data_IF_268781565262
#
_entry.id   IF_268781565262
#
_cell.length_a   1.000
_cell.length_b   1.000
_cell.length_c   1.000
_cell.angle_alpha   90.00
_cell.angle_beta   90.00
_cell.angle_gamma   90.00
#
_symmetry.space_group_name_H-M   'P 1'
#
loop_
_entity.id
_entity.type
_entity.pdbx_description
1 polymer ?
#
# COMPACT_ATOMS: atom_id res chain seq x y z
N UNK A 1 -49.82 -10.32 -22.08
CA UNK A 1 -48.71 -11.09 -21.39
C UNK A 1 -47.13 -10.14 -22.60
N UNK A 2 -47.15 -9.20 -21.72
CA UNK A 2 -45.97 -8.40 -22.67
C UNK A 2 -45.11 -8.84 -22.22
N UNK A 3 -43.81 -9.91 -22.51
CA UNK A 3 -42.53 -9.86 -22.10
C UNK A 3 -41.69 -8.77 -22.05
N UNK A 4 -41.78 -7.87 -21.00
CA UNK A 4 -40.27 -6.98 -21.01
C UNK A 4 -39.29 -7.99 -21.15
N UNK A 5 -38.65 -6.95 -22.36
CA UNK A 5 -37.49 -7.81 -22.66
C UNK A 5 -36.40 -6.70 -21.98
N UNK A 6 -36.23 -7.36 -20.47
CA UNK A 6 -34.98 -6.50 -20.36
C UNK A 6 -33.50 -6.70 -20.68
N UNK A 7 -33.43 -5.18 -21.33
CA UNK A 7 -32.04 -5.46 -22.49
C UNK A 7 -30.82 -5.63 -20.70
N UNK A 8 -30.06 -6.66 -21.03
CA UNK A 8 -29.05 -6.86 -20.08
C UNK A 8 -28.12 -6.04 -19.91
N UNK A 9 -27.72 -5.30 -18.84
CA UNK A 9 -26.46 -4.01 -18.93
C UNK A 9 -25.64 -4.32 -19.24
N UNK A 10 -24.75 -3.84 -20.04
CA UNK A 10 -23.64 -3.75 -20.81
C UNK A 10 -23.18 -4.44 -19.83
N UNK A 11 -21.60 -4.86 -19.62
CA UNK A 11 -20.72 -5.77 -18.86
C UNK A 11 -19.52 -4.64 -18.86
N UNK A 12 -18.75 -4.54 -17.56
CA UNK A 12 -17.87 -3.43 -17.59
C UNK A 12 -16.68 -3.90 -18.53
N UNK A 13 -16.08 -2.99 -19.51
CA UNK A 13 -14.63 -2.93 -19.72
C UNK A 13 -13.51 -3.60 -18.94
N UNK A 14 -12.58 -3.60 -19.12
CA UNK A 14 -11.01 -3.97 -17.86
C UNK A 14 -10.40 -2.65 -17.86
N UNK A 15 -10.70 -1.84 -18.52
CA UNK A 15 -10.78 -0.31 -18.08
C UNK A 15 -11.42 0.44 -17.15
N UNK A 16 -12.68 0.06 -17.16
CA UNK A 16 -14.10 0.50 -16.48
C UNK A 16 -13.78 0.09 -15.25
N UNK A 17 -12.97 -1.12 -14.94
CA UNK A 17 -13.37 -2.31 -13.86
C UNK A 17 -11.82 -1.38 -12.95
N UNK A 18 -11.08 -1.64 -13.73
CA UNK A 18 -9.86 -1.06 -13.39
C UNK A 18 -9.74 0.65 -12.67
N UNK A 19 -10.82 1.27 -13.13
CA UNK A 19 -10.41 2.75 -13.21
C UNK A 19 -11.43 2.99 -11.15
N UNK A 20 -12.74 1.67 -11.58
CA UNK A 20 -13.16 1.77 -9.76
C UNK A 20 -12.28 1.25 -9.09
N UNK A 21 -11.54 -0.10 -9.73
CA UNK A 21 -10.57 -0.44 -8.30
C UNK A 21 -9.69 0.80 -7.75
N UNK A 22 -9.20 1.92 -8.65
CA UNK A 22 -8.30 2.22 -8.23
C UNK A 22 -8.89 3.96 -7.41
N UNK A 23 -10.12 4.25 -7.90
CA UNK A 23 -11.08 4.96 -7.23
C UNK A 23 -11.67 4.60 -6.02
N UNK A 24 -11.50 2.98 -5.80
CA UNK A 24 -11.85 2.63 -4.11
C UNK A 24 -10.44 2.47 -3.25
N UNK A 25 -9.78 2.42 -4.10
CA UNK A 25 -8.50 2.41 -3.42
C UNK A 25 -7.77 3.79 -2.74
N UNK A 26 -8.41 5.04 -3.60
CA UNK A 26 -7.59 6.12 -3.06
C UNK A 26 -8.87 6.43 -1.92
N UNK A 27 -10.00 5.98 -2.05
CA UNK A 27 -10.91 6.27 -0.96
C UNK A 27 -10.48 5.79 0.37
N UNK A 28 -10.11 4.31 0.21
CA UNK A 28 -9.95 3.41 1.32
C UNK A 28 -8.70 4.66 1.70
N UNK A 29 -7.64 4.89 1.45
CA UNK A 29 -6.75 5.91 2.22
C UNK A 29 -7.42 6.86 2.83
N UNK A 30 -8.22 7.34 1.94
CA UNK A 30 -9.47 8.46 2.59
C UNK A 30 -10.17 8.63 3.80
N UNK A 31 -10.60 7.46 3.80
CA UNK A 31 -11.34 6.38 5.45
C UNK A 31 -10.41 6.30 6.40
N UNK A 32 -8.93 5.41 5.99
CA UNK A 32 -8.26 5.11 7.16
C UNK A 32 -7.62 6.24 7.64
N UNK A 33 -7.27 7.59 7.09
CA UNK A 33 -7.15 9.23 7.15
C UNK A 33 -7.79 9.48 8.09
N UNK A 34 -9.07 9.79 7.69
CA UNK A 34 -10.41 10.39 8.27
C UNK A 34 -10.45 9.51 10.15
N UNK A 35 -10.50 8.52 10.09
CA UNK A 35 -10.21 7.49 11.14
C UNK A 35 -8.82 7.49 12.03
N UNK A 36 -8.06 8.47 11.20
CA UNK A 36 -6.59 8.18 12.07
C UNK A 36 -5.81 6.82 12.37
N UNK A 37 -6.43 5.91 11.72
CA UNK A 37 -5.80 4.67 11.57
C UNK A 37 -4.04 4.64 11.10
N UNK A 38 -3.15 3.77 12.16
CA UNK A 38 -1.81 3.59 11.41
C UNK A 38 -1.79 3.30 9.86
N UNK A 39 -0.59 3.88 9.47
CA UNK A 39 -0.01 3.61 8.52
C UNK A 39 -0.13 1.82 8.34
N UNK A 40 0.21 1.37 8.65
CA UNK A 40 0.01 -0.46 9.16
C UNK A 40 -1.58 -0.95 8.85
N UNK A 41 -2.04 -0.67 9.35
CA UNK A 41 -3.76 -0.86 9.12
C UNK A 41 -3.98 -0.57 7.12
N UNK A 42 -3.83 0.90 6.84
CA UNK A 42 -3.88 1.29 6.01
C UNK A 42 -3.61 0.31 4.53
N UNK A 43 -2.14 0.19 4.67
CA UNK A 43 -1.41 -1.21 3.92
C UNK A 43 -2.25 -2.38 3.83
N UNK A 44 -2.57 -2.76 4.95
CA UNK A 44 -2.98 -4.51 5.01
C UNK A 44 -4.55 -4.27 4.36
N UNK A 45 -5.27 -3.01 4.60
CA UNK A 45 -6.11 -2.89 3.92
C UNK A 45 -6.48 -3.13 2.42
N UNK A 46 -5.16 -1.90 1.94
CA UNK A 46 -5.25 -2.30 0.71
C UNK A 46 -5.02 -3.18 -0.07
N UNK A 47 -3.84 -3.99 0.67
CA UNK A 47 -2.91 -5.34 -0.08
C UNK A 47 -4.68 -6.36 -0.16
N UNK A 48 -5.74 -6.24 0.78
CA UNK A 48 -6.54 -7.58 0.85
C UNK A 48 -7.41 -6.61 -0.27
N UNK A 49 -7.45 -5.66 -0.12
CA UNK A 49 -8.60 -5.09 -1.69
C UNK A 49 -8.13 -5.57 -2.48
N UNK A 50 -6.61 -5.42 -2.71
CA UNK A 50 -6.05 -5.66 -4.11
C UNK A 50 -5.83 -7.16 -4.62
N UNK A 51 -6.14 -8.31 -3.54
CA UNK A 51 -5.73 -9.50 -3.79
C UNK A 51 -7.23 -10.17 -3.87
N UNK A 52 -8.30 -9.25 -3.65
CA UNK A 52 -9.36 -9.68 -3.60
C UNK A 52 -10.13 -9.26 -4.96
N UNK A 53 -9.34 -8.52 -5.49
CA UNK A 53 -10.20 -7.87 -7.10
C UNK A 53 -8.92 -8.77 -7.66
N UNK A 54 -8.05 -9.64 -7.57
CA UNK A 54 -6.88 -10.30 -8.60
C UNK A 54 -8.16 -11.31 -8.62
N UNK A 55 -9.14 -12.20 -8.37
CA UNK A 55 -9.90 -13.20 -7.92
C UNK A 55 -11.81 -12.65 -8.46
N UNK A 56 -12.07 -11.82 -8.07
CA UNK A 56 -13.33 -11.56 -7.72
C UNK A 56 -13.32 -10.45 -8.88
N UNK A 57 -14.54 -9.94 -9.61
CA UNK A 57 -15.09 -8.87 -10.33
C UNK A 57 -15.60 -7.96 -9.53
N UNK A 58 -15.67 -6.70 -10.15
CA UNK A 58 -16.39 -5.32 -9.24
C UNK A 58 -17.90 -5.49 -9.51
N UNK A 59 -18.25 -6.26 -10.26
CA UNK A 59 -19.24 -6.43 -10.88
C UNK A 59 -20.05 -8.01 -10.02
N UNK A 60 -19.70 -8.51 -9.59
CA UNK A 60 -20.20 -9.25 -8.67
C UNK A 60 -19.95 -9.27 -7.09
N UNK A 61 -18.88 -8.28 -7.04
CA UNK A 61 -19.02 -8.32 -5.16
C UNK A 61 -18.85 -6.63 -5.50
N UNK A 62 -19.42 -5.74 -4.71
CA UNK A 62 -19.39 -3.96 -4.86
C UNK A 62 -18.16 -3.80 -4.33
N UNK A 63 -17.36 -2.93 -4.76
CA UNK A 63 -16.35 -2.31 -4.31
C UNK A 63 -16.15 -1.62 -2.53
N UNK A 64 -17.47 -0.76 -2.58
CA UNK A 64 -17.51 0.46 -1.56
C UNK A 64 -17.58 -1.19 -0.07
N UNK A 65 -18.15 -2.09 -0.55
CA UNK A 65 -18.77 -2.67 1.26
C UNK A 65 -17.37 -3.96 0.98
N UNK A 66 -16.39 -4.28 -0.21
CA UNK A 66 -15.24 -5.15 0.33
C UNK A 66 -14.55 -4.05 0.64
N UNK A 67 -14.42 -2.75 0.50
CA UNK A 67 -13.20 -2.13 0.64
C UNK A 67 -13.52 -1.73 2.03
N UNK A 68 -14.93 -1.52 3.07
CA UNK A 68 -14.90 -1.55 4.32
C UNK A 68 -14.71 -2.71 4.92
N UNK A 69 -14.80 -4.08 4.54
CA UNK A 69 -14.58 -5.38 4.90
C UNK A 69 -12.90 -5.38 5.02
N UNK A 70 -12.38 -5.05 4.10
CA UNK A 70 -11.19 -5.32 3.81
C UNK A 70 -10.54 -4.01 5.09
N UNK A 71 -10.88 -2.88 5.01
CA UNK A 71 -10.28 -1.96 6.71
C UNK A 71 -10.99 -3.01 8.29
N UNK A 72 -11.67 -3.65 8.01
CA UNK A 72 -12.48 -4.05 9.32
C UNK A 72 -11.33 -5.03 9.57
N UNK A 73 -11.24 -6.03 8.41
CA UNK A 73 -10.48 -7.15 8.75
C UNK A 73 -9.08 -6.86 8.88
N UNK A 74 -8.69 -5.94 8.15
CA UNK A 74 -7.36 -5.33 8.84
C UNK A 74 -7.15 -4.62 10.48
N UNK A 75 -7.67 -4.20 10.71
CA UNK A 75 -7.94 -3.92 12.10
C UNK A 75 -7.98 -4.85 13.34
N UNK A 76 -8.86 -5.86 12.71
CA UNK A 76 -8.61 -6.93 13.56
C UNK A 76 -7.73 -7.79 13.73
N UNK A 77 -6.69 -7.92 12.54
CA UNK A 77 -5.41 -8.66 12.46
C UNK A 77 -4.10 -7.70 12.61
N UNK A 78 -4.45 -6.51 12.93
CA UNK A 78 -3.42 -5.42 13.23
C UNK A 78 -3.65 -5.25 14.53
N UNK A 79 -4.55 -6.13 15.81
CA UNK A 79 -5.03 -5.70 16.97
C UNK A 79 -5.69 -4.27 17.15
N UNK A 80 -6.03 -3.66 16.35
CA UNK A 80 -7.26 -2.38 16.85
C UNK A 80 -8.21 -2.31 16.56
N UNK A 81 -8.73 -2.39 17.81
CA UNK A 81 -10.38 -2.58 18.44
C UNK A 81 -10.93 -1.25 17.77
N UNK A 82 -11.71 -1.61 16.88
CA UNK A 82 -13.03 -0.85 16.17
C UNK A 82 -14.08 -1.76 16.06
N UNK A 83 -15.14 -1.00 16.76
CA UNK A 83 -16.26 -1.84 15.83
C UNK A 83 -17.09 -1.30 14.73
N UNK A 84 -17.66 -2.44 14.19
CA UNK A 84 -18.87 -2.47 12.60
C UNK A 84 -19.35 -1.30 12.35
N UNK A 85 -20.42 -1.42 13.64
CA UNK A 85 -20.85 0.16 13.44
C UNK A 85 -20.49 1.39 13.66
N UNK A 86 -19.17 1.53 14.46
CA UNK A 86 -18.45 2.95 14.35
C UNK A 86 -18.16 3.73 12.70
N UNK A 87 -17.29 1.88 12.11
CA UNK A 87 -16.43 2.36 10.68
C UNK A 87 -17.96 2.61 9.78
N UNK A 88 -19.63 2.07 10.09
CA UNK A 88 -20.20 2.21 9.26
C UNK A 88 -21.14 3.10 9.28
N UNK A 89 -21.25 3.85 10.92
CA UNK A 89 -21.69 5.23 11.09
C UNK A 89 -21.12 6.36 10.14
N UNK A 90 -19.73 6.07 10.28
CA UNK A 90 -18.45 7.27 9.64
C UNK A 90 -18.72 7.45 7.77
N UNK A 91 -19.48 6.27 7.38
CA UNK A 91 -19.33 6.44 6.13
C UNK A 91 -20.72 6.07 5.20
N UNK A 92 -22.02 5.86 6.18
CA UNK A 92 -23.62 6.06 6.18
C UNK A 92 -23.83 4.48 5.55
N UNK A 93 -23.15 3.37 5.93
CA UNK A 93 -23.43 2.05 5.34
C UNK A 93 -23.85 1.57 6.92
N UNK A 94 -24.78 0.44 6.20
CA UNK A 94 -25.32 -0.81 7.33
C UNK A 94 -24.18 -2.13 7.79
N UNK A 95 -23.85 -1.80 8.78
CA UNK A 95 -22.56 -2.37 9.66
C UNK A 95 -22.75 -4.18 9.00
N UNK A 96 -24.15 -4.15 9.25
CA UNK A 96 -24.59 -6.09 8.63
C UNK A 96 -23.59 -6.30 7.59
N UNK A 97 -23.48 -5.39 6.08
CA UNK A 97 -22.82 -5.94 4.95
C UNK A 97 -21.31 -5.95 5.19
N UNK A 98 -20.52 -5.36 6.09
CA UNK A 98 -19.25 -5.03 6.74
C UNK A 98 -19.01 -6.89 6.95
N UNK A 99 -19.88 -7.53 7.82
CA UNK A 99 -20.08 -8.66 8.71
C UNK A 99 -20.48 -9.41 7.53
N UNK A 100 -21.31 -9.65 6.95
CA UNK A 100 -22.18 -10.66 5.79
C UNK A 100 -20.24 -11.03 4.54
N UNK A 101 -19.85 -10.34 4.63
CA UNK A 101 -18.61 -10.39 3.54
C UNK A 101 -17.44 -10.73 4.08
N UNK A 102 -17.03 -10.49 5.45
CA UNK A 102 -16.35 -10.86 6.40
C UNK A 102 -15.20 -12.36 6.14
N UNK A 103 -16.93 -13.19 5.47
CA UNK A 103 -15.68 -14.96 5.05
C UNK A 103 -15.35 -14.98 3.40
N UNK A 104 -15.91 -13.72 2.61
CA UNK A 104 -15.19 -14.07 1.40
C UNK A 104 -13.69 -13.42 1.42
N UNK A 105 -13.29 -15.11 1.50
CA UNK A 105 -11.81 -15.37 0.30
C UNK A 105 -10.62 -14.52 0.57
N UNK A 106 -10.01 -13.79 1.16
CA UNK A 106 -8.35 -13.88 1.95
C UNK A 106 -7.47 -14.93 1.61
N UNK A 107 -8.09 -15.44 1.48
CA UNK A 107 -7.75 -17.69 1.33
C UNK A 107 -6.71 -18.04 2.09
N UNK A 108 -7.17 -17.19 3.76
CA UNK A 108 -6.92 -17.48 4.69
C UNK A 108 -5.20 -16.67 5.01
N UNK A 109 -4.39 -15.97 4.20
CA UNK A 109 -3.15 -15.54 3.93
C UNK A 109 -3.33 -13.90 4.79
N UNK A 110 -3.56 -13.87 5.64
CA UNK A 110 -3.86 -12.41 6.78
C UNK A 110 -2.69 -11.63 6.84
N UNK A 111 -1.49 -12.10 6.71
CA UNK A 111 -0.27 -11.68 7.09
C UNK A 111 0.26 -10.54 5.94
N UNK A 112 -0.18 -9.14 6.63
CA UNK A 112 0.78 -8.72 5.47
C UNK A 112 2.17 -8.24 5.88
N UNK A 113 3.25 -7.93 5.27
CA UNK A 113 4.51 -7.29 5.36
C UNK A 113 4.39 -5.90 4.49
N UNK A 114 4.13 -4.96 4.75
CA UNK A 114 3.92 -3.51 4.56
C UNK A 114 5.60 -2.44 4.65
N UNK A 115 5.69 -1.90 3.91
CA UNK A 115 7.06 -1.39 3.37
C UNK A 115 7.92 -0.60 4.55
N UNK A 116 6.56 -0.16 5.55
CA UNK A 116 6.85 1.14 6.42
C UNK A 116 7.84 0.71 7.56
N UNK A 117 7.35 -0.81 8.24
CA UNK A 117 8.54 -1.46 8.89
C UNK A 117 10.02 -1.30 8.51
N UNK A 118 10.31 -1.53 6.86
CA UNK A 118 11.51 -1.89 6.29
C UNK A 118 12.29 -0.48 6.26
N UNK A 119 11.51 0.21 5.96
CA UNK A 119 11.83 1.94 6.16
C UNK A 119 11.89 2.50 7.72
N UNK A 120 11.63 2.35 8.50
CA UNK A 120 12.54 2.61 9.69
C UNK A 120 13.60 1.58 9.93
N UNK A 121 13.83 0.79 9.60
CA UNK A 121 14.58 -0.22 9.92
C UNK A 121 16.05 0.16 9.11
N UNK A 122 15.74 0.59 7.87
CA UNK A 122 16.93 1.60 6.65
C UNK A 122 17.18 2.92 7.35
N UNK A 123 16.17 3.93 7.52
CA UNK A 123 16.53 4.85 8.51
C UNK A 123 17.69 4.73 9.81
N UNK A 124 17.08 3.83 10.28
CA UNK A 124 18.18 3.39 11.74
C UNK A 124 19.75 3.54 11.01
N UNK A 125 19.46 2.25 9.97
CA UNK A 125 21.20 2.08 9.42
C UNK A 125 21.59 2.87 9.10
N UNK A 126 20.29 4.23 8.03
CA UNK A 126 21.74 5.36 7.66
C UNK A 126 22.23 6.32 8.80
N UNK A 127 21.21 6.03 9.78
CA UNK A 127 21.73 7.28 10.75
C UNK A 127 23.07 6.87 11.50
N UNK A 128 23.38 5.46 11.87
CA UNK A 128 24.52 4.62 11.48
C UNK A 128 25.44 5.25 10.92
N UNK A 129 25.28 4.99 9.40
CA UNK A 129 26.17 5.10 8.17
C UNK A 129 26.42 6.71 8.57
N UNK A 130 26.28 7.27 8.65
CA UNK A 130 26.13 8.94 8.62
C UNK A 130 27.10 9.44 9.81
N UNK A 131 27.23 8.71 11.10
CA UNK A 131 27.62 8.95 12.40
C UNK A 131 26.79 10.64 12.37
N UNK A 132 24.94 10.87 12.62
CA UNK A 132 24.59 12.02 12.77
C UNK A 132 24.66 12.87 13.51
N UNK A 133 24.54 13.99 13.65
CA UNK A 133 24.66 15.04 14.42
C UNK A 133 23.41 15.61 14.43
N UNK A 134 23.31 16.56 16.03
CA UNK A 134 21.61 16.86 16.10
C UNK A 134 20.75 17.00 14.56
N UNK A 135 21.66 18.33 14.20
CA UNK A 135 20.68 18.97 12.82
C UNK A 135 20.84 18.01 11.52
N UNK A 136 21.97 17.14 11.36
CA UNK A 136 21.53 16.24 10.67
C UNK A 136 20.05 14.90 11.35
N UNK A 137 19.74 14.78 12.16
CA UNK A 137 18.44 14.10 13.16
C UNK A 137 17.30 14.53 12.42
N UNK A 138 17.30 15.97 12.15
CA UNK A 138 15.84 16.90 11.60
C UNK A 138 16.24 16.53 10.38
N UNK A 139 17.10 16.33 9.64
CA UNK A 139 16.91 16.23 8.14
C UNK A 139 16.53 14.73 7.89
N UNK A 140 17.08 13.41 8.48
CA UNK A 140 16.62 12.25 8.56
C UNK A 140 15.24 11.94 8.90
N UNK A 141 14.47 12.91 9.89
CA UNK A 141 13.29 12.93 9.50
C UNK A 141 11.91 13.53 8.50
N UNK A 142 12.43 14.17 8.32
CA UNK A 142 12.02 15.13 6.78
C UNK A 142 12.25 13.62 5.59
N UNK A 143 13.05 13.32 5.62
CA UNK A 143 13.47 12.14 4.94
C UNK A 143 12.94 11.36 5.00
N UNK A 144 12.62 10.70 5.85
CA UNK A 144 11.67 9.35 6.56
C UNK A 144 10.05 10.05 6.43
N UNK A 145 9.88 10.95 6.69
CA UNK A 145 8.21 11.59 6.76
C UNK A 145 7.84 11.82 4.37
N UNK A 146 9.37 12.35 3.75
CA UNK A 146 9.02 12.19 2.72
C UNK A 146 8.71 11.00 2.26
N UNK A 147 9.92 9.83 2.29
CA UNK A 147 9.55 8.51 2.11
C UNK A 147 8.13 7.79 2.27
N UNK A 148 7.76 8.35 3.54
CA UNK A 148 6.30 7.58 3.71
C UNK A 148 5.32 8.10 2.73
N UNK A 149 5.47 9.29 2.59
CA UNK A 149 4.86 9.72 1.38
C UNK A 149 4.39 9.15 -0.24
N UNK A 150 5.99 8.54 -0.09
CA UNK A 150 6.15 8.09 -1.36
C UNK A 150 5.80 6.98 -1.39
N UNK A 151 5.92 6.24 -0.12
CA UNK A 151 5.58 4.65 0.05
C UNK A 151 4.08 4.71 -0.43
N UNK A 152 3.01 5.87 0.43
CA UNK A 152 1.58 6.24 0.52
C UNK A 152 1.31 5.74 -0.94
N UNK A 153 1.94 6.54 -2.08
CA UNK A 153 1.36 6.70 -3.40
C UNK A 153 1.80 5.28 -4.17
N UNK A 154 3.06 4.60 -3.68
CA UNK A 154 3.47 3.24 -4.02
C UNK A 154 2.17 2.20 -3.50
N UNK A 155 1.74 2.06 -2.58
CA UNK A 155 0.93 1.36 -2.25
C UNK A 155 -0.99 1.68 -3.03
N UNK A 156 -0.65 2.31 -4.16
CA UNK A 156 -1.64 2.81 -4.80
C UNK A 156 -1.42 1.66 -6.38
N UNK A 157 -0.22 1.96 -6.57
CA UNK A 157 0.25 0.66 -7.81
C UNK A 157 0.00 -0.31 -7.62
N UNK A 158 0.32 -1.00 -8.23
CA UNK A 158 0.65 -3.04 -8.60
C UNK A 158 1.79 -3.37 -7.87
N UNK A 159 2.62 -2.36 -7.42
CA UNK A 159 4.08 -2.73 -7.24
C UNK A 159 4.17 -3.91 -5.69
N UNK A 160 3.30 -3.29 -4.51
CA UNK A 160 2.75 -4.05 -3.27
C UNK A 160 1.97 -5.28 -3.70
N UNK A 161 2.18 -5.86 -4.94
CA UNK A 161 1.85 -7.53 -5.09
C UNK A 161 3.19 -7.87 -6.19
N UNK A 162 3.91 -7.37 -6.45
CA UNK A 162 4.68 -7.83 -7.86
C UNK A 162 6.39 -7.69 -6.79
N UNK A 163 6.69 -6.63 -5.79
CA UNK A 163 8.09 -6.45 -4.97
C UNK A 163 7.79 -6.55 -3.70
N UNK A 164 8.77 -7.21 -3.35
CA UNK A 164 9.33 -7.18 -1.66
C UNK A 164 9.11 -5.48 -1.43
N UNK A 165 8.43 -5.91 0.16
CA UNK A 165 8.45 -4.34 0.87
C UNK A 165 9.55 -4.04 1.30
N UNK A 166 10.88 -4.68 1.16
CA UNK A 166 12.43 -3.89 1.42
C UNK A 166 12.28 -3.24 0.33
N UNK A 167 12.04 -4.05 -0.69
CA UNK A 167 12.54 -2.81 -2.30
C UNK A 167 11.83 -2.05 -2.57
N UNK A 168 10.80 -1.60 -1.82
CA UNK A 168 9.57 -0.42 -2.10
C UNK A 168 10.14 0.68 -0.93
N UNK A 169 10.32 0.29 0.10
CA UNK A 169 10.60 0.72 1.29
C UNK A 169 12.53 1.47 0.23
N UNK A 170 13.15 0.74 0.40
CA UNK A 170 14.11 1.39 -0.80
C UNK A 170 13.81 2.20 -1.89
N UNK A 171 13.24 1.64 -2.66
CA UNK A 171 12.71 2.73 -3.34
C UNK A 171 12.46 4.18 -3.53
N UNK A 172 11.64 4.18 -2.17
CA UNK A 172 10.85 5.50 -1.52
C UNK A 172 11.82 6.24 -1.08
N UNK A 173 12.55 5.75 -0.48
CA UNK A 173 14.27 6.28 0.11
C UNK A 173 15.02 6.70 -0.96
N UNK A 174 15.30 5.97 -2.07
CA UNK A 174 15.70 6.61 -3.13
C UNK A 174 15.27 7.91 -3.50
N UNK A 175 13.99 7.76 -3.43
CA UNK A 175 12.81 9.09 -4.40
C UNK A 175 13.05 10.28 -3.40
N UNK A 176 12.99 10.05 -1.99
CA UNK A 176 13.12 11.10 -1.02
C UNK A 176 14.79 11.63 -1.04
N UNK A 177 15.81 11.20 -1.14
CA UNK A 177 17.05 11.45 -1.14
C UNK A 177 17.43 11.71 -2.26
N UNK A 178 16.95 11.54 -3.68
CA UNK A 178 16.61 12.54 -4.68
C UNK A 178 16.65 14.15 -4.50
N UNK A 179 15.35 14.14 -3.50
CA UNK A 179 14.45 15.68 -3.14
C UNK A 179 15.41 16.34 -2.42
N UNK A 180 15.79 15.77 -1.67
CA UNK A 180 16.79 16.64 -0.42
C UNK A 180 17.99 16.81 -1.02
N UNK A 181 18.51 15.82 -1.53
CA UNK A 181 20.15 15.89 -2.30
C UNK A 181 21.05 15.75 -1.36
N UNK A 182 20.79 14.75 0.41
CA UNK A 182 21.22 15.48 1.81
C UNK A 182 22.56 14.53 1.46
N UNK A 183 22.22 12.91 1.01
CA UNK A 183 23.06 11.94 1.02
C UNK A 183 23.46 11.49 -0.12
N UNK A 184 24.69 10.61 -0.63
CA UNK A 184 25.04 10.03 -1.68
C UNK A 184 24.61 8.59 -1.24
N UNK A 185 23.42 8.50 -2.31
CA UNK A 185 22.73 7.24 -2.28
C UNK A 185 23.26 6.10 -2.37
N UNK A 186 24.31 6.34 -3.97
CA UNK A 186 24.81 5.04 -4.67
C UNK A 186 26.48 4.38 -3.31
N UNK A 187 26.63 5.48 -2.81
CA UNK A 187 27.87 5.51 -1.62
C UNK A 187 26.83 4.38 -0.29
N UNK A 188 25.77 4.68 0.05
CA UNK A 188 24.84 4.04 0.91
C UNK A 188 24.38 2.53 0.53
N UNK A 189 24.28 2.60 -1.03
CA UNK A 189 24.08 1.21 -1.57
C UNK A 189 25.43 0.56 -1.71
N UNK A 190 26.37 1.01 -1.90
CA UNK A 190 27.58 0.36 -1.93
C UNK A 190 28.09 -0.14 -0.51
N UNK A 191 28.19 -0.13 0.50
CA UNK A 191 27.94 -0.20 2.01
C UNK A 191 26.99 -1.47 2.34
N UNK A 192 25.85 -0.92 2.23
CA UNK A 192 24.59 -2.10 2.82
C UNK A 192 25.62 -3.45 1.46
N UNK A 193 25.79 -3.04 0.43
CA UNK A 193 26.14 -4.49 -0.42
C UNK A 193 27.34 -5.32 0.29
N UNK A 194 28.74 -4.34 0.44
CA UNK A 194 29.28 -5.06 1.10
C UNK A 194 29.74 -5.64 2.32
N UNK A 195 28.10 -5.19 2.91
CA UNK A 195 27.88 -6.43 4.24
C UNK A 195 27.16 -7.72 4.07
N UNK A 196 26.85 -7.66 3.14
CA UNK A 196 26.02 -8.46 2.69
C UNK A 196 26.34 -9.79 1.86
N UNK A 197 26.34 -10.81 2.59
CA UNK A 197 27.01 -12.11 1.17
C UNK A 197 26.06 -12.50 0.42
N UNK A 198 25.42 -11.74 -0.53
CA UNK A 198 23.84 -12.08 -1.21
C UNK A 198 24.40 -13.05 -2.13
N UNK A 199 23.74 -13.66 -2.85
CA UNK A 199 23.34 -14.04 -4.22
C UNK A 199 23.10 -12.96 -5.23
N UNK A 200 22.47 -12.17 -5.00
CA UNK A 200 21.82 -11.45 -6.01
C UNK A 200 22.40 -9.89 -6.22
N UNK A 201 22.69 -9.57 -7.95
CA UNK A 201 23.29 -8.45 -8.12
C UNK A 201 23.14 -7.28 -8.14
N UNK A 202 23.73 -6.42 -7.65
CA UNK A 202 23.45 -4.73 -7.46
C UNK A 202 22.57 -4.38 -8.62
N UNK A 203 23.01 -4.99 -9.81
CA UNK A 203 22.22 -4.68 -11.01
C UNK A 203 20.57 -5.22 -11.01
N UNK A 204 20.35 -6.05 -10.38
CA UNK A 204 19.38 -6.70 -10.18
C UNK A 204 18.14 -5.74 -9.76
N UNK A 205 18.84 -5.44 -8.36
CA UNK A 205 18.65 -4.34 -7.39
C UNK A 205 17.81 -2.99 -8.17
N UNK A 206 18.85 -2.84 -8.43
CA UNK A 206 18.65 -1.19 -9.52
C UNK A 206 17.69 -1.20 -10.30
N UNK A 207 17.44 -2.49 -11.41
CA UNK A 207 16.54 -2.76 -12.53
C UNK A 207 15.49 -2.96 -11.62
N UNK A 208 14.76 -3.21 -10.47
CA UNK A 208 13.87 -3.72 -9.48
C UNK A 208 13.40 -2.22 -9.20
N UNK A 209 14.29 -1.08 -8.90
CA UNK A 209 14.15 -0.31 -8.47
C UNK A 209 13.41 0.86 -9.11
N UNK A 210 14.42 0.58 -10.54
CA UNK A 210 13.95 1.50 -11.78
C UNK A 210 12.46 1.36 -12.31
N UNK A 211 12.07 -0.43 -12.24
CA UNK A 211 10.42 -0.79 -12.30
C UNK A 211 9.62 -0.19 -11.28
N UNK A 212 10.06 0.35 -10.17
CA UNK A 212 9.34 0.27 -8.95
C UNK A 212 8.58 2.36 -9.81
N UNK A 213 9.79 2.26 -9.39
CA UNK A 213 9.78 4.14 -10.20
C UNK A 213 8.94 4.18 -11.17
N UNK A 214 8.83 3.53 -12.43
CA UNK A 214 8.16 3.36 -13.65
C UNK A 214 6.93 2.94 -13.42
N UNK A 215 6.22 2.05 -12.12
CA UNK A 215 4.66 2.16 -11.99
C UNK A 215 4.58 3.21 -11.20
N UNK A 216 5.11 4.08 -9.82
CA UNK A 216 4.52 5.33 -9.38
C UNK A 216 4.59 6.22 -10.64
N UNK A 217 5.15 6.28 -11.35
CA UNK A 217 5.26 7.69 -12.82
C UNK A 217 4.16 7.46 -13.15
N UNK A 218 3.62 6.34 -14.24
CA UNK A 218 2.26 5.91 -14.54
C UNK A 218 1.27 6.23 -13.78
N UNK A 219 0.90 6.65 -12.22
CA UNK A 219 -0.15 6.91 -11.94
C UNK A 219 -0.49 8.49 -11.87
N UNK A 220 0.24 9.65 -12.65
CA UNK A 220 0.66 10.72 -13.00
C UNK A 220 0.31 11.29 -14.15
#
# INVERSE_FOLDING_TARGET
>A
MSAEKHSRSKPLSIEEEQSIKVFYENKLQEVCKNFHFPHKIQATALIYFKRFYLHWSVMEHQPKHIMLTCIYAACKIEENHVSAEELGKGISQDHQMILNNEMISLEFDLIVYAPYRSLEGFMDDMEDFCNASEDQLQMLKRLQDTARLEIDKMMLTDAPLLFPPAQLALAALRSSVALHQVIDFDSYLSSLFSRQNSTHTMSELIEALNTIDSLVLCLI
#
